data_IF_913424737428
#
_entry.id   IF_913424737428
#
_cell.length_a   1.000
_cell.length_b   1.000
_cell.length_c   1.000
_cell.angle_alpha   90.00
_cell.angle_beta   90.00
_cell.angle_gamma   90.00
#
_symmetry.space_group_name_H-M   'P 1'
#
loop_
_entity.id
_entity.type
_entity.pdbx_description
1 polymer ?
#
# COMPACT_ATOMS: atom_id res chain seq x y z
N UNK A 1 -2.07 12.39 -3.11
CA UNK A 1 -3.28 11.80 -3.62
C UNK A 1 -3.19 10.29 -5.04
N UNK A 2 -2.13 10.15 -5.26
CA UNK A 2 -1.39 9.38 -6.32
C UNK A 2 -1.70 7.54 -5.79
N UNK A 3 -1.75 7.10 -4.48
CA UNK A 3 -1.36 6.57 -3.96
C UNK A 3 -2.86 5.83 -3.66
N UNK A 4 -3.72 6.77 -3.21
CA UNK A 4 -5.02 6.76 -3.08
C UNK A 4 -5.91 5.95 -4.33
N UNK A 5 -5.47 6.76 -5.39
CA UNK A 5 -6.39 6.50 -6.62
C UNK A 5 -5.74 5.28 -6.98
N UNK A 6 -4.61 4.47 -6.84
CA UNK A 6 -4.04 3.01 -7.32
C UNK A 6 -4.46 2.20 -6.47
N UNK A 7 -4.26 2.39 -5.44
CA UNK A 7 -5.30 1.57 -4.01
C UNK A 7 -7.00 1.27 -4.60
N UNK A 8 -7.62 2.62 -4.73
CA UNK A 8 -8.80 2.27 -5.31
C UNK A 8 -9.07 1.65 -6.34
N UNK A 9 -8.04 1.41 -7.72
CA UNK A 9 -7.97 0.94 -8.78
C UNK A 9 -7.67 -0.66 -8.37
N UNK A 10 -6.93 -1.01 -7.71
CA UNK A 10 -6.77 -2.63 -7.19
C UNK A 10 -7.57 -3.19 -6.51
N UNK A 11 -8.77 -2.42 -5.90
CA UNK A 11 -9.69 -2.36 -5.59
C UNK A 11 -11.01 -2.91 -5.80
N UNK A 12 -11.17 -2.01 -7.20
CA UNK A 12 -11.84 -2.13 -8.03
C UNK A 12 -13.32 -1.19 -7.48
N UNK A 13 -12.63 0.06 -6.68
CA UNK A 13 -13.82 0.96 -5.95
C UNK A 13 -13.89 2.36 -6.43
N UNK A 14 -14.75 2.65 -7.98
CA UNK A 14 -14.49 4.36 -7.85
C UNK A 14 -15.07 5.55 -7.07
N UNK A 15 -15.05 5.36 -5.93
CA UNK A 15 -15.32 5.98 -4.38
C UNK A 15 -14.85 5.75 -3.52
N UNK A 16 -14.58 6.50 -2.90
CA UNK A 16 -14.31 6.67 -1.43
C UNK A 16 -14.98 5.42 -0.76
N UNK A 17 -16.87 6.27 -0.85
CA UNK A 17 -17.43 5.31 -0.43
C UNK A 17 -17.86 4.05 -0.90
N UNK A 18 -17.26 3.54 -1.63
CA UNK A 18 -17.13 2.09 -2.46
C UNK A 18 -15.81 1.43 -1.37
N UNK A 19 -14.48 2.15 -1.63
CA UNK A 19 -13.47 1.94 -0.87
C UNK A 19 -13.83 1.16 0.78
N UNK A 20 -14.73 2.30 0.95
CA UNK A 20 -15.07 1.94 2.98
C UNK A 20 -15.62 0.48 3.09
N UNK A 21 -16.57 0.37 2.13
CA UNK A 21 -17.73 -0.59 2.02
C UNK A 21 -18.28 -1.80 1.54
N UNK A 22 -16.90 -1.68 0.10
CA UNK A 22 -16.48 -3.02 -0.54
C UNK A 22 -15.16 -3.38 -0.37
N UNK A 23 -14.31 -2.66 0.24
CA UNK A 23 -12.94 -3.41 0.36
C UNK A 23 -12.51 -4.82 1.66
N UNK A 24 -11.98 -5.46 1.22
CA UNK A 24 -11.67 -6.20 1.75
C UNK A 24 -10.36 -6.49 2.72
N UNK A 25 -10.22 -6.84 3.93
CA UNK A 25 -9.37 -6.80 4.86
C UNK A 25 -8.42 -8.04 4.75
N UNK A 26 -7.29 -8.57 5.14
CA UNK A 26 -7.18 -9.55 5.54
C UNK A 26 -5.92 -9.65 6.80
N UNK A 27 -5.48 -10.18 7.60
CA UNK A 27 -4.72 -10.11 8.79
C UNK A 27 -3.32 -10.59 8.27
N UNK A 28 -2.25 -10.21 8.25
CA UNK A 28 -0.84 -10.48 7.91
C UNK A 28 0.12 -10.71 9.08
N UNK A 29 0.78 -11.02 9.41
CA UNK A 29 1.93 -11.59 9.80
C UNK A 29 2.92 -10.13 10.22
N UNK A 30 3.83 -10.48 11.49
CA UNK A 30 4.93 -9.47 11.03
C UNK A 30 5.99 -9.68 10.27
N UNK A 31 6.23 -10.96 10.15
CA UNK A 31 6.99 -11.31 8.53
C UNK A 31 6.74 -10.86 7.23
N UNK A 32 5.43 -10.55 7.25
CA UNK A 32 4.62 -10.41 5.86
C UNK A 32 4.70 -8.63 5.79
N UNK A 33 4.92 -8.03 7.34
CA UNK A 33 5.07 -6.73 7.23
C UNK A 33 6.22 -6.35 6.95
N UNK A 34 7.31 -6.91 7.34
CA UNK A 34 8.72 -6.77 6.25
C UNK A 34 8.59 -7.11 5.21
N UNK A 35 8.10 -8.18 4.72
CA UNK A 35 8.06 -8.45 3.43
C UNK A 35 7.55 -7.56 2.26
N UNK A 36 6.58 -6.92 2.93
CA UNK A 36 5.54 -5.87 2.27
C UNK A 36 6.35 -4.74 2.22
N UNK A 37 7.34 -4.07 2.99
CA UNK A 37 8.09 -3.26 2.67
C UNK A 37 9.53 -3.28 1.96
N UNK A 38 10.23 -2.36 1.31
CA UNK A 38 11.29 -2.58 1.31
C UNK A 38 12.96 -3.77 1.77
N UNK A 39 12.75 -4.88 1.09
CA UNK A 39 13.92 -6.06 1.86
C UNK A 39 15.00 -6.37 1.05
N UNK A 40 16.13 -6.92 1.64
CA UNK A 40 17.27 -7.18 0.75
C UNK A 40 17.84 -6.98 -0.24
N UNK A 41 17.38 -5.04 -0.38
CA UNK A 41 18.40 -4.18 -1.12
C UNK A 41 19.23 -2.97 -0.69
N UNK A 42 19.80 -2.35 -1.10
CA UNK A 42 20.25 -1.08 -1.06
C UNK A 42 19.48 -0.30 -1.97
N UNK A 43 18.55 1.25 -1.10
CA UNK A 43 18.20 2.67 -1.91
C UNK A 43 19.02 3.00 -2.64
N UNK A 44 19.27 3.30 -3.07
CA UNK A 44 20.30 4.30 -3.73
C UNK A 44 19.68 5.76 -4.11
N UNK A 45 18.75 5.98 -4.06
CA UNK A 45 18.05 7.05 -4.21
C UNK A 45 16.63 6.80 -4.09
N UNK A 46 16.21 8.37 -3.24
CA UNK A 46 14.86 7.92 -2.55
C UNK A 46 13.40 8.17 -3.63
N UNK A 47 12.70 7.33 -3.35
CA UNK A 47 11.44 7.70 -3.88
C UNK A 47 10.44 8.28 -3.31
N UNK A 48 9.64 9.62 -3.89
CA UNK A 48 9.14 10.53 -3.62
C UNK A 48 8.04 10.26 -2.52
N UNK A 49 7.77 8.94 -2.39
CA UNK A 49 6.50 8.64 -1.77
C UNK A 49 6.56 7.48 -0.68
N UNK A 50 7.65 7.46 -0.79
CA UNK A 50 8.27 6.11 0.38
C UNK A 50 9.57 6.60 0.89
N UNK A 51 9.01 7.31 2.57
CA UNK A 51 9.80 8.05 3.70
C UNK A 51 9.94 6.90 4.49
N UNK A 52 11.20 7.03 5.13
CA UNK A 52 11.82 6.08 5.73
C UNK A 52 11.93 6.61 7.30
N UNK A 53 10.87 7.55 8.27
CA UNK A 53 10.86 8.30 9.11
C UNK A 53 10.85 6.98 10.26
#
# INVERSE_FOLDING_TARGET
>A
VGGLKAGMGYAGCRTVEELKTKARFIKITQASLKESHVHDVVITQEAPNYHLD
#
